data_IF_309058941650
#
_entry.id   IF_309058941650
#
_cell.length_a   1.000
_cell.length_b   1.000
_cell.length_c   1.000
_cell.angle_alpha   90.00
_cell.angle_beta   90.00
_cell.angle_gamma   90.00
#
_symmetry.space_group_name_H-M   'P 1'
#
loop_
_entity.id
_entity.type
_entity.pdbx_description
1 polymer ?
#
# COMPACT_ATOMS: atom_id res chain seq x y z
N UNK A 1 17.53 8.47 21.08
CA UNK A 1 16.64 9.44 20.59
C UNK A 1 15.46 8.07 21.04
N UNK A 2 14.00 8.30 20.57
CA UNK A 2 12.86 7.33 20.44
C UNK A 2 12.45 7.92 19.62
N UNK A 3 12.28 7.61 18.46
CA UNK A 3 11.02 8.07 17.38
C UNK A 3 9.84 7.29 16.88
N UNK A 4 8.71 7.51 16.61
CA UNK A 4 7.45 7.18 15.84
C UNK A 4 7.29 8.60 14.79
N UNK A 5 6.65 7.39 14.14
CA UNK A 5 6.33 8.22 12.89
C UNK A 5 4.67 8.11 12.16
N UNK A 6 3.65 8.73 12.01
CA UNK A 6 1.92 8.64 11.59
C UNK A 6 2.17 9.13 9.89
N UNK A 7 1.06 8.06 9.75
CA UNK A 7 0.45 8.68 8.69
C UNK A 7 -0.90 8.17 8.15
N UNK A 8 -1.80 9.28 8.15
CA UNK A 8 -3.23 9.09 7.20
C UNK A 8 -2.99 9.62 6.04
N UNK A 9 -4.19 9.54 4.79
CA UNK A 9 -4.11 10.73 3.32
C UNK A 9 -4.63 12.24 4.59
N UNK A 10 -3.60 13.06 4.12
CA UNK A 10 -3.86 14.50 4.28
C UNK A 10 -3.19 14.92 5.72
N UNK A 11 -2.20 13.89 6.63
CA UNK A 11 -1.85 14.10 7.67
C UNK A 11 -1.00 13.29 7.74
N UNK A 12 0.27 13.97 8.16
CA UNK A 12 1.75 13.38 8.63
C UNK A 12 1.63 14.00 9.97
N UNK A 13 2.73 12.64 10.74
CA UNK A 13 3.33 13.09 11.86
C UNK A 13 4.55 12.80 12.45
N UNK A 14 5.76 13.46 13.10
CA UNK A 14 6.90 13.20 12.88
C UNK A 14 6.83 13.26 14.64
N UNK A 15 6.67 12.52 15.44
CA UNK A 15 7.64 12.24 16.71
C UNK A 15 8.94 11.89 17.07
N UNK A 16 9.64 12.40 18.27
CA UNK A 16 10.82 11.90 18.61
C UNK A 16 11.03 12.57 20.27
N UNK A 17 11.55 11.79 20.96
CA UNK A 17 11.74 11.83 22.48
C UNK A 17 13.27 11.65 22.77
N UNK A 18 13.75 12.35 23.24
CA UNK A 18 15.05 12.81 23.91
C UNK A 18 15.16 12.16 25.53
N UNK A 19 15.05 11.25 26.42
CA UNK A 19 14.41 11.21 27.63
C UNK A 19 15.87 11.58 28.85
N UNK A 20 16.84 11.67 28.37
CA UNK A 20 17.80 11.80 29.06
C UNK A 20 18.10 13.16 28.79
N UNK A 21 17.73 14.16 27.89
CA UNK A 21 18.16 15.77 27.72
C UNK A 21 16.31 16.43 28.39
N UNK A 22 15.60 15.33 28.34
CA UNK A 22 14.72 16.41 29.49
C UNK A 22 13.47 17.16 28.28
N UNK A 23 13.83 16.30 26.66
CA UNK A 23 13.60 17.43 25.40
C UNK A 23 12.53 16.21 24.73
N UNK A 24 11.74 16.98 23.48
CA UNK A 24 10.60 16.22 22.56
C UNK A 24 10.47 17.18 22.13
N UNK A 25 10.09 16.40 20.44
CA UNK A 25 9.45 16.99 19.68
C UNK A 25 8.33 16.41 18.87
N UNK A 26 7.16 17.00 18.58
CA UNK A 26 5.95 16.28 17.71
C UNK A 26 5.67 17.67 17.24
N UNK A 27 5.88 17.14 15.36
CA UNK A 27 5.42 17.86 14.52
C UNK A 27 4.49 17.43 13.78
N UNK A 28 3.59 18.10 12.90
CA UNK A 28 2.52 17.59 12.16
C UNK A 28 2.46 18.12 10.98
N UNK A 29 1.75 17.68 9.55
CA UNK A 29 1.50 18.36 8.33
C UNK A 29 0.42 17.46 8.30
N UNK A 30 -0.51 18.66 7.38
CA UNK A 30 -2.12 18.24 6.91
C UNK A 30 -1.72 17.97 5.35
N UNK A 31 -0.87 17.58 4.63
CA UNK A 31 -0.57 17.34 3.24
C UNK A 31 0.02 16.05 3.24
N UNK A 32 -0.06 15.27 2.45
CA UNK A 32 0.32 14.37 2.02
C UNK A 32 1.59 14.30 0.93
N UNK A 33 1.85 15.27 0.71
CA UNK A 33 3.62 15.62 -0.02
C UNK A 33 4.38 15.77 1.40
N UNK A 34 4.09 15.71 2.49
CA UNK A 34 4.68 16.62 3.75
C UNK A 34 5.68 16.12 4.18
N UNK A 35 5.82 14.69 4.16
CA UNK A 35 6.77 14.06 4.96
C UNK A 35 8.05 14.50 5.10
N UNK A 36 9.11 14.76 4.22
CA UNK A 36 10.55 15.37 3.72
C UNK A 36 10.25 16.82 4.69
N UNK A 37 9.64 17.11 4.43
CA UNK A 37 9.63 18.53 5.20
C UNK A 37 9.03 18.85 6.68
N UNK A 38 8.14 17.91 6.44
CA UNK A 38 7.82 17.81 8.25
C UNK A 38 9.22 16.57 8.65
N UNK A 39 10.03 15.79 8.42
CA UNK A 39 11.16 15.17 9.22
C UNK A 39 12.30 16.89 9.21
N UNK A 40 12.54 17.22 7.78
CA UNK A 40 13.86 18.16 7.98
C UNK A 40 13.18 19.61 8.87
N UNK A 41 12.28 19.70 9.16
CA UNK A 41 11.54 20.96 10.19
C UNK A 41 12.02 20.26 11.60
N UNK A 42 11.58 19.24 11.97
CA UNK A 42 11.74 17.87 13.06
C UNK A 42 13.05 18.26 13.65
N UNK A 43 14.06 17.62 12.79
CA UNK A 43 15.48 17.68 13.05
C UNK A 43 16.53 18.37 13.22
N UNK A 44 15.86 19.29 12.51
CA UNK A 44 16.39 20.84 12.72
C UNK A 44 16.24 21.49 13.44
N UNK A 45 14.68 21.29 14.18
CA UNK A 45 14.57 21.75 16.11
C UNK A 45 15.32 21.26 17.09
N UNK A 46 15.68 19.37 16.44
CA UNK A 46 16.28 18.81 17.85
C UNK A 46 18.17 18.96 17.10
N UNK A 47 18.43 19.10 16.36
CA UNK A 47 19.97 19.82 16.38
C UNK A 47 19.98 21.12 16.89
N UNK A 48 19.10 21.89 16.70
CA UNK A 48 19.30 23.55 17.65
C UNK A 48 18.90 23.29 18.72
N UNK A 49 18.20 22.63 19.26
CA UNK A 49 18.04 23.14 20.83
C UNK A 49 19.15 22.06 21.31
N UNK A 50 19.58 20.93 20.89
CA UNK A 50 20.16 19.73 21.91
C UNK A 50 22.08 20.61 21.10
N UNK A 51 21.92 21.50 20.81
CA UNK A 51 23.23 21.83 19.95
C UNK A 51 24.42 20.99 19.24
N UNK A 52 23.69 20.49 18.54
CA UNK A 52 24.12 19.69 17.64
C UNK A 52 24.64 20.32 16.16
N UNK A 53 26.02 20.18 15.29
CA UNK A 53 26.04 20.27 14.63
C UNK A 53 25.07 20.04 13.05
N UNK A 54 24.52 20.67 12.43
CA UNK A 54 23.13 19.87 11.65
C UNK A 54 24.51 19.78 10.38
N UNK A 55 24.35 18.37 10.10
CA UNK A 55 25.67 17.31 8.98
C UNK A 55 25.45 18.63 7.72
N UNK A 56 27.00 18.41 7.38
CA UNK A 56 27.48 19.26 6.26
C UNK A 56 27.18 19.06 5.08
N UNK A 57 26.56 17.88 5.22
CA UNK A 57 25.87 17.27 4.09
C UNK A 57 24.29 17.07 3.35
N UNK A 58 23.49 16.94 4.49
CA UNK A 58 22.29 17.04 4.70
C UNK A 58 21.87 18.75 4.04
N UNK A 59 21.68 19.38 2.55
CA UNK A 59 21.03 20.20 2.30
C UNK A 59 19.31 19.66 1.98
N UNK A 60 18.73 19.65 3.16
CA UNK A 60 17.42 19.02 3.03
C UNK A 60 16.46 19.67 1.94
N UNK A 61 16.83 20.94 1.28
CA UNK A 61 16.29 21.28 0.05
C UNK A 61 16.33 20.51 -1.32
N UNK A 62 17.98 20.07 -1.21
CA UNK A 62 18.65 19.02 -2.45
C UNK A 62 17.44 17.38 -2.17
N UNK A 63 17.82 17.29 -0.67
CA UNK A 63 16.53 16.12 -0.35
C UNK A 63 15.15 15.85 -1.10
N UNK A 64 14.77 17.03 -1.13
CA UNK A 64 13.26 17.06 -1.73
C UNK A 64 13.01 16.92 -3.49
N UNK A 65 14.51 17.18 -3.79
CA UNK A 65 14.24 17.50 -5.42
C UNK A 65 14.05 15.70 -6.11
N UNK A 66 14.42 15.00 -5.67
CA UNK A 66 14.40 13.75 -6.81
C UNK A 66 13.19 12.77 -6.45
N UNK A 67 12.59 13.20 -5.03
CA UNK A 67 11.44 11.87 -4.95
C UNK A 67 10.52 12.34 -5.68
N UNK A 68 10.03 13.31 -5.80
CA UNK A 68 9.09 13.52 -6.98
C UNK A 68 8.69 13.77 -8.18
N UNK A 69 10.33 13.23 -8.54
CA UNK A 69 10.81 13.08 -9.90
C UNK A 69 11.12 11.90 -10.56
N UNK A 70 11.03 10.78 -9.28
CA UNK A 70 11.68 9.28 -10.02
C UNK A 70 11.31 8.27 -9.06
N UNK A 71 9.79 8.53 -8.50
CA UNK A 71 8.80 7.66 -8.39
C UNK A 71 8.66 6.95 -9.88
N UNK A 72 9.01 6.09 -10.59
CA UNK A 72 9.01 5.66 -12.06
C UNK A 72 7.08 5.90 -11.93
N UNK A 73 6.19 6.62 -12.11
CA UNK A 73 5.35 6.27 -12.92
C UNK A 73 5.52 5.02 -13.53
N UNK A 74 5.10 3.94 -13.48
CA UNK A 74 5.72 2.59 -14.14
C UNK A 74 4.61 3.31 -15.56
N UNK A 75 5.01 3.86 -16.53
CA UNK A 75 4.37 4.40 -17.78
C UNK A 75 3.43 3.26 -17.83
N UNK A 76 2.20 3.73 -18.08
CA UNK A 76 0.99 2.66 -19.08
C UNK A 76 1.35 2.85 -20.17
N UNK A 77 2.61 2.33 -20.35
CA UNK A 77 3.00 1.57 -21.66
C UNK A 77 2.16 0.19 -21.63
N UNK A 78 1.49 -0.05 -22.96
CA UNK A 78 0.51 -1.37 -23.50
C UNK A 78 1.67 -2.16 -22.99
N UNK A 79 1.37 -2.65 -21.67
CA UNK A 79 1.90 -4.18 -20.95
C UNK A 79 1.34 -5.13 -21.66
N UNK A 80 1.26 -5.76 -22.16
CA UNK A 80 0.72 -7.12 -22.38
C UNK A 80 0.96 -7.54 -20.91
N UNK A 81 -0.06 -7.54 -19.97
CA UNK A 81 -0.18 -8.42 -18.43
C UNK A 81 0.02 -9.72 -18.68
N UNK A 82 0.75 -10.37 -18.36
CA UNK A 82 1.50 -12.10 -17.99
C UNK A 82 0.04 -12.60 -17.75
N UNK A 83 -0.72 -13.61 -18.63
CA UNK A 83 -1.58 -14.33 -18.34
C UNK A 83 -1.53 -15.35 -17.04
N UNK A 84 -2.13 -15.07 -15.33
CA UNK A 84 -1.71 -15.67 -14.57
C UNK A 84 -1.34 -17.23 -15.00
N UNK A 85 -1.43 -18.47 -13.79
CA UNK A 85 -1.16 -19.78 -14.25
C UNK A 85 -2.88 -19.57 -14.35
N UNK A 86 -3.24 -19.85 -13.49
CA UNK A 86 -5.00 -20.52 -13.49
C UNK A 86 -5.72 -18.91 -14.34
N UNK A 87 -6.98 -19.10 -14.84
CA UNK A 87 -7.58 -18.05 -15.36
C UNK A 87 -8.07 -17.65 -13.89
N UNK A 88 -8.52 -16.18 -14.42
CA UNK A 88 -8.60 -14.98 -12.65
C UNK A 88 -9.84 -15.87 -11.56
N UNK A 89 -10.61 -16.18 -12.29
CA UNK A 89 -11.99 -16.69 -11.66
C UNK A 89 -11.26 -17.68 -10.93
N UNK A 90 -10.41 -18.28 -10.98
CA UNK A 90 -9.80 -20.01 -9.91
C UNK A 90 -9.45 -18.91 -8.61
N UNK A 91 -9.33 -17.63 -8.38
CA UNK A 91 -8.33 -16.61 -7.29
C UNK A 91 -9.43 -15.97 -6.67
N UNK A 92 -10.73 -16.06 -7.15
CA UNK A 92 -11.90 -15.48 -6.74
C UNK A 92 -12.31 -16.22 -5.39
N UNK A 93 -12.72 -15.68 -4.20
CA UNK A 93 -12.92 -16.26 -2.69
C UNK A 93 -12.87 -15.52 -2.11
N UNK A 94 -12.85 -16.01 -0.27
CA UNK A 94 -12.23 -15.42 0.66
C UNK A 94 -11.32 -15.60 1.21
N UNK A 95 -10.37 -14.53 1.54
CA UNK A 95 -9.22 -14.82 2.11
C UNK A 95 -8.98 -14.22 3.52
N UNK A 96 -9.01 -14.46 4.23
CA UNK A 96 -8.65 -14.46 5.86
C UNK A 96 -7.19 -14.76 6.54
N UNK A 97 -6.56 -13.53 7.12
CA UNK A 97 -5.95 -13.55 8.19
C UNK A 97 -6.08 -13.17 9.84
N UNK A 98 -5.70 -13.56 10.61
CA UNK A 98 -6.36 -12.98 12.28
C UNK A 98 -6.07 -11.66 12.44
N UNK A 99 -4.89 -11.07 11.98
CA UNK A 99 -4.66 -9.00 12.31
C UNK A 99 -5.20 -8.52 11.12
N UNK A 100 -5.00 -8.91 9.73
CA UNK A 100 -5.40 -7.86 8.78
C UNK A 100 -6.99 -8.33 8.43
N UNK A 101 -7.69 -9.62 9.00
CA UNK A 101 -9.32 -9.75 8.74
C UNK A 101 -9.48 -10.13 7.29
N UNK A 102 -10.51 -10.37 6.81
CA UNK A 102 -10.69 -11.10 5.62
C UNK A 102 -11.18 -10.45 4.43
N UNK A 103 -11.06 -10.45 3.18
CA UNK A 103 -11.69 -9.61 2.12
C UNK A 103 -12.06 -11.03 0.99
N UNK A 104 -13.21 -11.04 0.31
CA UNK A 104 -13.21 -11.30 -1.09
C UNK A 104 -13.08 -10.86 -2.34
N UNK A 105 -11.98 -11.66 -2.93
CA UNK A 105 -11.84 -11.30 -4.41
C UNK A 105 -13.30 -11.49 -5.62
N UNK A 106 -12.62 -10.64 -6.28
CA UNK A 106 -13.98 -11.06 -7.31
C UNK A 106 -13.12 -10.50 -8.77
N UNK A 107 -13.14 -10.85 -9.56
CA UNK A 107 -12.94 -11.17 -10.96
C UNK A 107 -13.76 -9.85 -11.35
N UNK A 108 -13.11 -9.81 -13.33
CA UNK A 108 -14.26 -8.68 -13.75
C UNK A 108 -15.54 -9.32 -14.23
N UNK A 109 -15.45 -11.24 -14.26
CA UNK A 109 -16.56 -11.81 -14.48
C UNK A 109 -17.61 -12.60 -13.58
N UNK A 110 -17.66 -12.29 -12.22
CA UNK A 110 -18.09 -12.42 -11.18
C UNK A 110 -19.39 -11.61 -11.06
N UNK A 111 -20.43 -12.72 -10.89
CA UNK A 111 -21.85 -12.34 -10.61
C UNK A 111 -22.32 -12.30 -9.60
N UNK A 112 -22.12 -12.30 -8.79
CA UNK A 112 -22.24 -12.33 -7.41
C UNK A 112 -22.98 -11.04 -7.39
N UNK A 113 -23.85 -10.60 -5.91
CA UNK A 113 -24.25 -9.30 -5.98
C UNK A 113 -23.39 -8.42 -5.02
N UNK A 114 -22.27 -8.93 -3.89
CA UNK A 114 -21.26 -8.66 -3.41
C UNK A 114 -20.34 -7.95 -4.87
N UNK A 115 -19.69 -8.83 -5.17
CA UNK A 115 -19.03 -8.52 -6.47
C UNK A 115 -19.30 -7.61 -7.68
N UNK A 116 -20.73 -7.59 -8.04
CA UNK A 116 -21.13 -6.68 -8.71
C UNK A 116 -21.24 -4.85 -7.50
N UNK A 117 -21.24 -4.78 -6.58
CA UNK A 117 -21.17 -3.63 -5.51
C UNK A 117 -19.64 -3.41 -5.56
N UNK A 118 -18.53 -4.24 -5.95
CA UNK A 118 -17.43 -3.72 -5.57
C UNK A 118 -17.34 -3.16 -6.91
N UNK A 119 -17.16 -3.82 -7.90
CA UNK A 119 -17.24 -3.45 -9.28
C UNK A 119 -17.92 -2.27 -9.79
N UNK A 120 -18.44 -2.11 -9.78
CA UNK A 120 -19.44 -0.37 -9.72
C UNK A 120 -18.66 0.23 -8.91
N UNK A 121 -18.51 -0.15 -7.56
CA UNK A 121 -17.57 0.94 -6.79
C UNK A 121 -15.97 1.65 -7.45
N UNK A 122 -15.42 0.18 -8.08
CA UNK A 122 -14.40 0.57 -9.14
C UNK A 122 -14.44 1.49 -10.25
N UNK A 123 -15.85 1.00 -10.82
CA UNK A 123 -15.84 1.84 -12.49
C UNK A 123 -16.50 3.70 -11.86
N UNK A 124 -16.87 3.70 -10.86
CA UNK A 124 -16.69 5.29 -10.56
C UNK A 124 -15.24 5.83 -10.53
N UNK A 125 -14.48 5.62 -10.08
CA UNK A 125 -13.33 6.05 -9.93
C UNK A 125 -11.78 5.93 -10.95
N UNK A 126 -11.95 4.37 -11.33
CA UNK A 126 -11.13 3.50 -12.29
C UNK A 126 -11.83 3.66 -13.91
N UNK A 127 -11.43 3.56 -14.72
CA UNK A 127 -11.26 3.20 -16.30
C UNK A 127 -11.49 1.99 -16.12
N UNK A 128 -12.85 1.17 -16.16
CA UNK A 128 -12.62 -0.22 -16.18
C UNK A 128 -11.52 -1.07 -17.36
N UNK A 129 -11.30 -0.81 -18.28
CA UNK A 129 -11.07 -1.35 -19.64
C UNK A 129 -10.07 -2.05 -19.76
N UNK A 130 -8.70 -1.69 -19.25
CA UNK A 130 -7.53 -2.11 -19.56
C UNK A 130 -6.49 -2.91 -18.37
N UNK A 131 -6.79 -3.13 -17.27
CA UNK A 131 -6.33 -3.77 -16.40
C UNK A 131 -6.64 -5.01 -16.15
N UNK A 132 -6.24 -6.38 -16.37
CA UNK A 132 -6.90 -7.70 -15.84
C UNK A 132 -6.64 -7.48 -14.22
N UNK A 133 -7.58 -7.86 -13.47
CA UNK A 133 -7.21 -8.04 -11.93
C UNK A 133 -8.13 -8.28 -11.19
N UNK A 134 -8.20 -8.47 -10.11
CA UNK A 134 -9.11 -8.95 -8.91
C UNK A 134 -9.38 -7.28 -8.01
N UNK A 135 -10.72 -7.16 -7.58
CA UNK A 135 -11.14 -6.15 -6.86
C UNK A 135 -11.72 -6.95 -5.79
N UNK A 136 -11.91 -6.44 -4.62
CA UNK A 136 -12.27 -6.34 -3.04
C UNK A 136 -12.68 -4.80 -2.24
N UNK A 137 -13.66 -5.06 -1.92
CA UNK A 137 -13.78 -4.15 -0.62
C UNK A 137 -13.13 -4.77 0.41
N UNK A 138 -12.49 -4.18 1.04
CA UNK A 138 -11.55 -4.23 2.39
C UNK A 138 -11.82 -3.13 3.61
N UNK A 139 -12.82 -3.18 4.24
CA UNK A 139 -12.83 -2.17 5.29
C UNK A 139 -11.74 -1.84 6.14
N UNK A 140 -11.03 -1.62 6.08
CA UNK A 140 -9.84 -1.28 7.60
C UNK A 140 -9.39 -0.23 7.47
N UNK A 141 -8.83 0.83 8.62
CA UNK A 141 -8.45 2.07 9.23
C UNK A 141 -8.11 2.78 7.69
N UNK A 142 -6.56 2.37 7.59
CA UNK A 142 -6.30 3.02 6.05
C UNK A 142 -6.80 2.89 4.89
N UNK A 143 -7.71 1.90 4.02
CA UNK A 143 -8.19 1.03 3.00
C UNK A 143 -9.70 0.77 2.66
N UNK A 144 -10.07 1.11 2.08
CA UNK A 144 -11.54 0.77 1.90
C UNK A 144 -11.41 -0.59 1.00
N UNK A 145 -10.77 -0.75 -0.27
CA UNK A 145 -10.67 -1.42 -1.05
C UNK A 145 -9.37 -1.94 -1.83
N UNK A 146 -9.70 -3.05 -2.43
CA UNK A 146 -7.91 -4.01 -3.08
C UNK A 146 -8.17 -3.73 -4.97
N UNK A 147 -7.22 -3.86 -5.09
CA UNK A 147 -6.82 -4.56 -6.31
C UNK A 147 -5.77 -5.14 -6.17
N UNK A 148 -5.64 -6.54 -7.26
CA UNK A 148 -4.95 -7.40 -7.40
C UNK A 148 -4.42 -7.68 -8.50
N UNK A 149 -3.34 -7.52 -9.57
CA UNK A 149 -2.99 -7.12 -10.85
C UNK A 149 -2.39 -8.36 -11.08
N UNK A 150 -1.99 -9.43 -11.88
CA UNK A 150 -1.29 -9.93 -12.63
C UNK A 150 -0.22 -9.39 -12.83
N UNK A 151 1.29 -10.50 -12.89
CA UNK A 151 2.67 -9.50 -12.95
C UNK A 151 3.44 -10.80 -13.60
N UNK A 152 2.87 -11.83 -13.21
CA UNK A 152 4.38 -13.24 -13.75
C UNK A 152 3.64 -14.26 -12.68
N UNK A 153 3.05 -15.48 -13.78
CA UNK A 153 2.38 -17.02 -12.78
C UNK A 153 1.04 -16.48 -11.82
N UNK A 154 1.68 -17.54 -10.48
CA UNK A 154 1.26 -17.35 -9.59
C UNK A 154 1.56 -15.32 -9.25
N UNK A 155 2.57 -14.64 -9.24
CA UNK A 155 2.99 -13.30 -8.70
C UNK A 155 1.99 -12.21 -8.88
N UNK A 156 1.48 -11.22 -7.89
CA UNK A 156 0.44 -10.41 -8.08
C UNK A 156 0.91 -9.33 -7.65
N UNK A 157 0.55 -8.27 -7.95
CA UNK A 157 1.06 -6.21 -7.17
C UNK A 157 -0.58 -6.28 -6.58
N UNK A 158 -0.61 -6.15 -5.29
CA UNK A 158 -1.49 -5.13 -4.51
C UNK A 158 -1.66 -3.79 -4.59
N UNK A 159 -2.52 -3.43 -5.13
CA UNK A 159 -2.97 -1.83 -4.54
C UNK A 159 -3.95 -1.47 -3.49
N UNK A 160 -3.44 -1.11 -2.66
CA UNK A 160 -4.90 -0.22 -1.60
C UNK A 160 -5.30 0.95 -2.14
N UNK A 161 -7.10 1.17 -2.03
CA UNK A 161 -7.35 2.23 -2.55
C UNK A 161 -7.88 2.76 -1.33
N UNK A 162 -8.55 4.02 -0.55
CA UNK A 162 -10.23 4.80 0.10
C UNK A 162 -10.55 5.28 -1.37
N UNK A 163 -11.42 4.20 -1.74
CA UNK A 163 -12.27 4.98 -2.71
C UNK A 163 -13.62 5.78 -2.41
N UNK A 164 -13.77 7.03 -2.63
CA UNK A 164 -14.87 7.52 -2.27
C UNK A 164 -15.97 7.86 -3.46
N UNK A 165 -16.75 6.75 -4.15
CA UNK A 165 -17.99 6.96 -5.07
C UNK A 165 -18.34 7.89 -5.21
N UNK A 166 -19.03 8.45 -3.83
CA UNK A 166 -20.12 9.99 -3.94
C UNK A 166 -19.35 11.45 -3.90
N UNK A 167 -17.83 11.16 -4.11
CA UNK A 167 -17.30 12.03 -3.62
C UNK A 167 -17.03 12.98 -2.05
N UNK A 168 -16.49 13.73 -1.54
CA UNK A 168 -16.52 14.28 -0.92
C UNK A 168 -16.62 15.58 -0.62
N UNK A 169 -17.90 16.78 0.34
CA UNK A 169 -17.36 17.63 0.40
C UNK A 169 -18.53 18.54 -0.24
N UNK A 170 -18.22 19.58 -1.28
CA UNK A 170 -19.28 20.10 -1.65
C UNK A 170 -19.62 19.77 -3.47
N UNK A 171 -17.93 19.80 -3.69
CA UNK A 171 -18.32 19.10 -5.01
C UNK A 171 -18.18 17.18 -4.72
N UNK A 172 -19.27 16.76 -5.58
CA UNK A 172 -19.76 15.19 -5.53
C UNK A 172 -19.13 14.54 -6.76
N UNK A 173 -17.81 15.19 -7.12
CA UNK A 173 -17.77 14.03 -8.16
C UNK A 173 -16.63 12.64 -7.71
N UNK A 174 -16.58 11.84 -7.70
CA UNK A 174 -15.90 10.81 -7.96
C UNK A 174 -14.28 10.83 -6.79
N UNK A 175 -14.03 10.24 -6.33
CA UNK A 175 -11.95 10.76 -6.33
C UNK A 175 -11.74 9.37 -5.59
N UNK A 176 -10.64 9.29 -5.97
CA UNK A 176 -10.06 7.92 -4.87
C UNK A 176 -8.57 8.41 -3.93
N UNK A 177 -8.08 8.02 -3.11
CA UNK A 177 -7.00 8.23 -2.70
C UNK A 177 -6.12 6.89 -1.94
N UNK A 178 -4.73 6.87 -2.49
CA UNK A 178 -3.86 6.02 -2.90
C UNK A 178 -3.04 5.50 -1.72
N UNK A 179 -2.85 5.09 -0.47
CA UNK A 179 -2.36 4.92 0.81
C UNK A 179 -1.22 5.24 1.11
N UNK A 180 -0.53 4.62 -0.02
CA UNK A 180 0.87 4.17 -0.31
C UNK A 180 1.55 5.08 -1.53
N UNK A 181 0.99 6.33 -1.47
CA UNK A 181 1.61 7.09 -2.90
C UNK A 181 1.47 6.23 -3.94
N UNK A 182 0.57 5.82 -4.14
CA UNK A 182 0.29 4.55 -5.40
C UNK A 182 1.44 2.86 -5.57
N UNK A 183 2.22 3.01 -4.47
CA UNK A 183 3.00 1.44 -4.03
C UNK A 183 2.28 0.24 -4.48
N UNK A 184 2.92 -0.69 -4.92
CA UNK A 184 2.67 -2.00 -5.00
C UNK A 184 2.89 -2.68 -4.56
N UNK A 185 2.59 -3.43 -3.49
CA UNK A 185 2.69 -4.92 -2.48
C UNK A 185 3.08 -5.84 -3.69
N UNK A 186 3.82 -6.64 -3.49
CA UNK A 186 4.29 -7.81 -4.26
C UNK A 186 3.70 -9.50 -3.48
N UNK A 187 3.11 -10.21 -4.05
CA UNK A 187 1.98 -10.82 -3.25
C UNK A 187 2.12 -12.09 -4.30
N UNK A 188 2.01 -13.19 -3.61
CA UNK A 188 2.37 -14.85 -4.30
C UNK A 188 0.77 -15.64 -3.74
N UNK A 189 0.16 -15.95 -4.59
CA UNK A 189 -0.97 -17.18 -4.94
C UNK A 189 -0.54 -18.49 -4.35
N UNK A 190 -0.95 -19.02 -3.49
CA UNK A 190 -0.50 -20.78 -3.09
C UNK A 190 -1.10 -21.68 -4.12
N UNK A 191 -0.64 -21.82 -5.20
CA UNK A 191 -1.09 -23.02 -6.31
C UNK A 191 -1.25 -24.41 -5.73
N UNK A 192 -1.71 -25.48 -5.02
CA UNK A 192 -1.64 -26.34 -5.14
C UNK A 192 -2.42 -27.62 -5.67
N UNK A 193 -1.79 -28.70 -6.56
CA UNK A 193 -2.89 -29.41 -7.33
C UNK A 193 -4.25 -28.88 -8.31
N UNK A 194 -3.54 -27.37 -8.78
CA UNK A 194 -4.95 -26.69 -9.37
C UNK A 194 -5.27 -26.19 -9.01
N UNK A 195 -5.41 -25.98 -7.84
CA UNK A 195 -6.06 -25.10 -6.47
C UNK A 195 -5.20 -24.05 -5.76
N UNK A 196 -6.15 -22.78 -5.85
CA UNK A 196 -5.27 -21.63 -4.96
C UNK A 196 -6.00 -21.74 -3.37
N UNK A 197 -4.91 -21.80 -2.26
CA UNK A 197 -4.70 -22.45 -1.30
C UNK A 197 -4.75 -21.55 -0.19
N UNK A 198 -3.96 -19.84 -0.65
CA UNK A 198 -3.75 -18.50 0.07
C UNK A 198 -3.14 -17.62 -0.82
N UNK A 199 -3.05 -16.69 -0.08
CA UNK A 199 -2.10 -15.08 -0.76
C UNK A 199 -1.20 -14.67 0.39
N UNK A 200 0.05 -14.90 -0.13
CA UNK A 200 1.39 -14.79 0.80
C UNK A 200 1.73 -13.20 -0.22
N UNK A 201 1.97 -12.36 1.31
CA UNK A 201 3.42 -11.56 1.19
C UNK A 201 4.58 -11.66 1.60
N UNK A 202 5.72 -12.01 0.93
CA UNK A 202 6.55 -12.40 1.54
C UNK A 202 7.38 -11.27 2.10
N UNK A 203 7.31 -9.82 1.78
CA UNK A 203 8.09 -8.92 2.47
C UNK A 203 7.00 -7.84 3.21
N UNK A 204 5.43 -8.80 3.31
CA UNK A 204 4.84 -8.09 4.22
C UNK A 204 3.77 -6.80 3.19
N UNK A 205 2.89 -5.89 3.81
CA UNK A 205 2.61 -4.96 3.71
C UNK A 205 2.83 -3.87 3.93
N UNK A 206 4.60 -3.25 3.75
CA UNK A 206 5.15 -2.20 3.75
C UNK A 206 6.41 -2.26 2.06
N UNK A 207 6.68 -0.87 2.59
CA UNK A 207 7.06 -0.61 0.84
C UNK A 207 8.64 -1.00 0.72
N UNK A 208 9.01 -1.56 2.16
CA UNK A 208 10.43 -2.08 1.66
C UNK A 208 10.51 -3.48 1.81
N UNK A 209 11.24 -4.02 1.18
CA UNK A 209 11.71 -5.44 0.88
C UNK A 209 12.42 -5.67 2.41
N UNK A 210 12.16 -7.11 3.01
CA UNK A 210 12.75 -7.43 3.91
C UNK A 210 14.08 -7.78 3.29
N UNK A 211 15.39 -7.39 4.05
CA UNK A 211 16.61 -7.53 3.71
C UNK A 211 16.91 -9.33 3.54
N UNK A 212 16.55 -10.30 4.15
CA UNK A 212 16.45 -11.51 4.85
C UNK A 212 15.51 -12.31 4.80
N UNK A 213 14.37 -12.22 3.85
CA UNK A 213 13.31 -13.43 3.39
C UNK A 213 14.23 -14.29 2.86
N UNK A 214 13.55 -15.83 4.02
CA UNK A 214 14.55 -16.94 3.61
C UNK A 214 12.82 -17.79 2.98
N UNK A 215 14.03 -17.58 1.02
CA UNK A 215 12.72 -17.85 0.28
C UNK A 215 12.89 -19.58 -0.34
N UNK A 216 13.84 -20.48 0.61
CA UNK A 216 14.07 -21.89 0.22
C UNK A 216 12.94 -22.56 1.26
N UNK A 217 11.99 -21.47 2.08
CA UNK A 217 11.45 -22.30 2.76
C UNK A 217 9.79 -21.81 2.16
N UNK A 218 8.73 -22.83 2.46
CA UNK A 218 7.67 -22.59 1.99
C UNK A 218 7.21 -21.34 2.52
N UNK A 219 6.53 -20.08 1.51
CA UNK A 219 5.67 -18.94 1.65
C UNK A 219 4.94 -18.97 2.78
N UNK A 220 4.18 -20.25 2.94
CA UNK A 220 3.20 -20.45 4.13
C UNK A 220 3.57 -20.31 5.35
N UNK A 221 4.91 -20.63 5.77
CA UNK A 221 5.32 -20.53 6.72
C UNK A 221 6.44 -19.36 7.09
N UNK A 222 7.24 -18.81 5.96
CA UNK A 222 8.05 -17.59 6.19
C UNK A 222 7.49 -16.27 5.47
N UNK A 223 6.10 -16.27 4.88
CA UNK A 223 5.84 -14.57 4.59
C UNK A 223 5.25 -14.08 6.04
N UNK A 224 5.51 -12.85 5.98
CA UNK A 224 5.50 -12.11 7.51
C UNK A 224 4.04 -12.11 7.44
N UNK A 225 2.74 -11.57 6.36
CA UNK A 225 1.73 -12.10 6.15
C UNK A 225 1.01 -12.99 5.13
N UNK A 226 0.10 -13.76 5.45
CA UNK A 226 -0.55 -15.11 4.62
C UNK A 226 -1.98 -14.82 5.27
N UNK A 227 -2.88 -14.61 4.16
CA UNK A 227 -3.78 -14.79 3.93
C UNK A 227 -4.81 -16.28 3.25
N UNK A 228 -5.05 -16.81 4.33
CA UNK A 228 -5.43 -18.39 3.96
C UNK A 228 -7.00 -18.20 2.87
N UNK A 229 -7.49 -18.95 1.99
CA UNK A 229 -8.50 -18.98 1.32
C UNK A 229 -9.35 -20.50 2.30
N UNK A 230 -10.65 -19.48 2.49
CA UNK A 230 -11.74 -19.83 3.75
C UNK A 230 -12.97 -20.01 2.39
#
# INVERSE_FOLDING_TARGET
MITHNGGLPGFLTFTAFFPYDGFGVVAMVNSDAGYEVLQAAGYSLVHNVLGFEPPTSQNWASSLSPMYHSMPVREDSTQSYPEPELPLEAYEGTYSDPGYGAFTLCSPMSTSNYCWGVLTTFATVLTHNDTPGLYAAWPRVWTSHLQIIPVEGNRFDLQAFTIFPEGYGKDKAPFVARIDGGYRYSGEFIVKGGKVQGLAFPDGLDAEPLPNADRDRPLEETAIVYFERV
#
